data_IF_201868660310
#
_entry.id   IF_201868660310
#
_cell.length_a   1.000
_cell.length_b   1.000
_cell.length_c   1.000
_cell.angle_alpha   90.00
_cell.angle_beta   90.00
_cell.angle_gamma   90.00
#
_symmetry.space_group_name_H-M   'P 1'
#
loop_
_entity.id
_entity.type
_entity.pdbx_description
1 polymer ?
#
# COMPACT_ATOMS: atom_id res chain seq x y z
N UNK A 1 -49.71 -6.84 36.65
CA UNK A 1 -49.76 -6.25 35.63
C UNK A 1 -48.04 -5.34 35.09
N UNK A 2 -47.55 -5.10 35.95
CA UNK A 2 -46.20 -3.97 35.89
C UNK A 2 -44.97 -5.29 35.84
N UNK A 3 -45.32 -6.18 36.60
CA UNK A 3 -44.23 -6.99 36.50
C UNK A 3 -44.31 -8.41 35.01
N UNK A 4 -45.48 -8.16 34.67
CA UNK A 4 -45.42 -9.28 33.76
C UNK A 4 -44.73 -8.06 32.14
N UNK A 5 -45.10 -6.82 32.22
CA UNK A 5 -44.27 -5.49 30.88
C UNK A 5 -43.14 -5.71 31.22
N UNK A 6 -42.23 -5.74 32.12
CA UNK A 6 -40.80 -5.91 32.78
C UNK A 6 -40.40 -6.93 31.99
N UNK A 7 -40.79 -8.28 32.79
CA UNK A 7 -40.64 -9.29 32.06
C UNK A 7 -40.40 -9.61 30.12
N UNK A 8 -41.84 -9.04 29.70
CA UNK A 8 -41.51 -8.69 28.23
C UNK A 8 -40.82 -7.92 27.63
N UNK A 9 -40.42 -6.67 28.37
CA UNK A 9 -39.02 -5.49 28.05
C UNK A 9 -37.65 -6.65 28.29
N UNK A 10 -37.46 -7.24 29.27
CA UNK A 10 -36.44 -7.72 28.98
C UNK A 10 -36.20 -8.69 28.04
N UNK A 11 -37.15 -9.63 27.50
CA UNK A 11 -37.09 -10.84 26.23
C UNK A 11 -36.87 -9.95 24.80
N UNK A 12 -37.45 -8.68 25.11
CA UNK A 12 -36.78 -7.87 23.56
C UNK A 12 -35.35 -7.34 23.71
N UNK A 13 -34.96 -7.06 24.90
CA UNK A 13 -33.97 -6.74 24.97
C UNK A 13 -33.00 -7.55 24.58
N UNK A 14 -32.90 -8.64 25.60
CA UNK A 14 -32.24 -9.90 24.80
C UNK A 14 -32.20 -10.28 23.25
N UNK A 15 -33.14 -10.04 22.85
CA UNK A 15 -33.84 -10.42 21.46
C UNK A 15 -32.65 -9.87 20.00
N UNK A 16 -32.52 -8.79 21.08
CA UNK A 16 -31.63 -7.89 20.27
C UNK A 16 -29.99 -7.52 20.09
N UNK A 17 -30.09 -8.75 20.89
CA UNK A 17 -27.79 -9.06 20.63
C UNK A 17 -27.64 -9.70 20.00
N UNK A 18 -27.98 -10.47 19.02
CA UNK A 18 -28.02 -11.24 17.99
C UNK A 18 -28.08 -10.18 16.64
N UNK A 19 -27.13 -9.09 16.60
CA UNK A 19 -27.13 -8.39 15.69
C UNK A 19 -25.28 -9.27 15.16
N UNK A 20 -25.51 -10.39 13.90
CA UNK A 20 -24.49 -10.84 13.29
C UNK A 20 -23.83 -9.53 12.79
N UNK A 21 -22.40 -9.55 13.84
CA UNK A 21 -21.27 -8.66 12.42
C UNK A 21 -21.56 -9.83 11.28
N UNK A 22 -21.80 -9.91 9.97
CA UNK A 22 -21.13 -10.30 8.86
C UNK A 22 -19.77 -9.88 8.71
N UNK A 23 -18.54 -10.89 9.49
CA UNK A 23 -17.51 -11.44 9.11
C UNK A 23 -17.82 -12.27 8.64
N UNK A 24 -17.89 -12.83 7.51
CA UNK A 24 -18.23 -14.15 6.79
C UNK A 24 -16.90 -15.38 6.84
N UNK A 25 -17.00 -15.47 8.50
CA UNK A 25 -16.15 -16.62 8.50
C UNK A 25 -17.62 -18.18 8.32
N UNK A 26 -17.22 -18.87 7.35
CA UNK A 26 -18.57 -19.72 7.12
C UNK A 26 -17.74 -21.27 7.81
N UNK A 27 -18.19 -21.08 9.01
CA UNK A 27 -17.72 -22.27 9.67
C UNK A 27 -19.16 -22.81 9.30
N UNK A 28 -19.20 -23.42 8.56
CA UNK A 28 -19.73 -24.89 7.81
C UNK A 28 -20.01 -25.93 8.96
N UNK A 29 -21.17 -25.54 9.65
CA UNK A 29 -21.04 -27.13 10.31
C UNK A 29 -22.69 -27.58 10.08
N UNK A 30 -23.09 -27.53 8.80
CA UNK A 30 -24.14 -28.79 8.36
C UNK A 30 -22.66 -29.62 7.48
N UNK A 31 -22.62 -30.88 7.89
CA UNK A 31 -22.26 -32.23 7.17
C UNK A 31 -22.49 -31.95 5.66
N UNK A 32 -22.54 -31.32 5.08
CA UNK A 32 -22.37 -31.42 3.53
C UNK A 32 -21.26 -30.51 2.83
N UNK A 33 -20.43 -31.16 2.34
CA UNK A 33 -19.23 -31.27 1.27
C UNK A 33 -19.24 -29.99 0.47
N UNK A 34 -20.36 -28.63 0.30
CA UNK A 34 -20.55 -27.80 -0.28
C UNK A 34 -18.97 -27.04 -0.47
N UNK A 35 -18.36 -27.39 -1.60
CA UNK A 35 -17.35 -26.49 -2.07
C UNK A 35 -18.01 -25.02 -2.48
N UNK A 36 -17.89 -24.43 -1.32
CA UNK A 36 -17.86 -22.94 -1.39
C UNK A 36 -16.83 -22.11 -2.24
N UNK A 37 -16.37 -21.83 -3.40
CA UNK A 37 -15.65 -21.27 -4.04
C UNK A 37 -15.79 -19.88 -3.69
N UNK A 38 -14.82 -19.63 -3.19
CA UNK A 38 -15.16 -17.80 -2.84
C UNK A 38 -14.95 -16.99 -3.99
N UNK A 39 -15.28 -15.94 -4.42
CA UNK A 39 -15.19 -15.39 -6.11
C UNK A 39 -13.63 -14.94 -5.92
N UNK A 40 -13.13 -14.09 -4.73
CA UNK A 40 -11.89 -13.66 -4.40
C UNK A 40 -11.30 -14.70 -2.95
N UNK A 41 -10.07 -15.01 -3.21
CA UNK A 41 -9.10 -15.64 -1.83
C UNK A 41 -8.26 -14.57 -1.47
N UNK A 42 -7.51 -14.65 -0.33
CA UNK A 42 -6.64 -13.72 0.66
C UNK A 42 -5.78 -14.76 1.48
N UNK A 43 -4.64 -15.03 1.25
CA UNK A 43 -3.93 -15.46 2.63
C UNK A 43 -2.25 -14.92 2.44
N UNK A 44 -2.16 -14.97 3.82
CA UNK A 44 -0.48 -14.71 4.03
C UNK A 44 0.02 -16.20 4.20
N UNK A 45 1.81 -16.29 3.93
CA UNK A 45 2.36 -17.28 4.52
C UNK A 45 2.70 -18.03 5.76
N UNK A 46 2.19 -16.45 6.38
CA UNK A 46 2.57 -16.68 7.68
C UNK A 46 1.43 -15.65 8.68
N UNK A 47 1.07 -16.32 10.00
CA UNK A 47 -0.09 -15.31 10.98
C UNK A 47 0.68 -14.27 11.65
N UNK A 48 1.83 -13.98 11.66
CA UNK A 48 2.87 -13.24 12.53
C UNK A 48 4.05 -12.90 11.66
N UNK A 49 4.51 -11.62 11.77
CA UNK A 49 5.80 -10.81 11.15
C UNK A 49 6.45 -9.97 11.62
N UNK A 50 7.99 -9.78 11.70
CA UNK A 50 9.09 -9.28 12.92
C UNK A 50 9.23 -8.27 11.72
N UNK A 51 9.93 -6.77 12.34
CA UNK A 51 10.13 -6.00 11.72
C UNK A 51 11.43 -6.33 10.74
N UNK A 52 11.14 -5.77 9.19
CA UNK A 52 12.15 -6.29 7.94
C UNK A 52 11.72 -7.59 7.63
N UNK A 53 11.34 -8.33 8.01
CA UNK A 53 10.27 -9.23 7.02
C UNK A 53 9.15 -9.43 5.87
N UNK A 54 9.98 -10.50 4.99
CA UNK A 54 8.91 -10.32 3.97
C UNK A 54 7.77 -10.90 3.97
N UNK A 55 6.40 -10.21 3.52
CA UNK A 55 5.14 -10.78 3.82
C UNK A 55 4.76 -11.36 1.99
N UNK A 56 4.69 -12.52 2.52
CA UNK A 56 4.16 -13.05 1.13
C UNK A 56 2.57 -13.58 1.06
N UNK A 57 2.04 -12.73 -0.11
CA UNK A 57 0.72 -12.25 0.01
C UNK A 57 0.18 -13.39 -1.39
N UNK A 58 -1.00 -13.75 -1.60
CA UNK A 58 -1.34 -14.75 -2.43
C UNK A 58 -2.77 -15.00 -2.69
N UNK A 59 -3.43 -15.19 -3.45
CA UNK A 59 -4.79 -15.26 -3.65
C UNK A 59 -5.28 -15.62 -5.14
N UNK A 60 -6.41 -16.34 -5.60
CA UNK A 60 -7.09 -16.45 -6.44
C UNK A 60 -8.47 -15.72 -6.74
N UNK A 61 -8.83 -15.58 -7.76
CA UNK A 61 -10.30 -15.15 -8.65
C UNK A 61 -10.85 -16.24 -9.16
N UNK A 62 -11.91 -16.84 -8.78
CA UNK A 62 -12.57 -17.95 -9.36
C UNK A 62 -12.86 -17.16 -11.25
N UNK A 63 -13.55 -16.48 -11.15
CA UNK A 63 -14.44 -15.49 -11.99
C UNK A 63 -13.12 -15.32 -13.28
N UNK A 64 -11.96 -15.21 -13.04
CA UNK A 64 -11.23 -14.84 -14.46
C UNK A 64 -11.30 -15.74 -14.87
N UNK A 65 -11.01 -15.01 -16.67
CA UNK A 65 -11.07 -15.26 -17.52
C UNK A 65 -10.21 -14.51 -18.23
N UNK A 66 -8.74 -15.16 -18.83
CA UNK A 66 -8.09 -14.43 -19.52
C UNK A 66 -8.12 -14.33 -21.23
N UNK A 67 -9.34 -14.56 -21.58
CA UNK A 67 -9.69 -14.24 -23.22
C UNK A 67 -10.73 -13.42 -22.96
N UNK A 68 -11.09 -12.76 -21.81
CA UNK A 68 -12.28 -11.85 -21.92
C UNK A 68 -12.02 -10.55 -22.10
N UNK A 69 -12.41 -10.19 -23.42
CA UNK A 69 -12.10 -8.57 -24.00
C UNK A 69 -12.25 -7.59 -22.31
N UNK A 70 -13.18 -7.51 -21.63
CA UNK A 70 -12.99 -6.82 -20.73
C UNK A 70 -12.59 -6.96 -19.61
N UNK A 71 -11.45 -7.79 -19.38
CA UNK A 71 -10.73 -8.19 -18.01
C UNK A 71 -9.47 -7.08 -18.15
N UNK A 72 -9.91 -5.87 -17.05
CA UNK A 72 -9.11 -4.85 -17.41
C UNK A 72 -9.22 -4.27 -15.61
N UNK A 73 -9.54 -5.38 -14.26
CA UNK A 73 -9.09 -4.92 -13.46
C UNK A 73 -8.21 -5.77 -12.75
N UNK A 74 -6.99 -5.36 -12.32
CA UNK A 74 -5.89 -5.81 -11.31
C UNK A 74 -6.48 -5.79 -10.09
N UNK A 75 -5.87 -7.20 -9.28
CA UNK A 75 -6.13 -6.73 -7.89
C UNK A 75 -6.05 -5.90 -7.19
N UNK A 76 -6.59 -5.34 -6.54
CA UNK A 76 -6.61 -3.77 -5.76
C UNK A 76 -6.51 -4.40 -4.07
N UNK A 77 -5.10 -4.62 -4.01
CA UNK A 77 -4.52 -4.40 -2.28
C UNK A 77 -4.50 -3.55 -2.00
N UNK A 78 -5.10 -3.32 -0.43
CA UNK A 78 -4.92 -2.34 0.86
C UNK A 78 -4.25 -3.13 1.55
N UNK A 79 -3.14 -2.24 2.15
CA UNK A 79 -2.96 -2.63 3.77
C UNK A 79 -2.95 -1.57 4.29
N UNK A 80 -3.70 -2.30 5.50
CA UNK A 80 -4.14 -1.43 6.63
C UNK A 80 -3.79 -1.39 7.91
N UNK A 81 -3.19 -0.78 8.28
CA UNK A 81 -2.19 -0.32 9.93
C UNK A 81 -3.47 -0.48 10.85
N UNK A 82 -3.03 -1.20 12.21
CA UNK A 82 -4.06 -1.09 13.61
C UNK A 82 -4.93 0.38 13.77
N UNK A 83 -4.31 1.12 13.13
CA UNK A 83 -4.90 2.67 13.45
C UNK A 83 -5.94 3.14 12.20
N UNK A 84 -5.95 2.11 11.26
CA UNK A 84 -7.08 1.76 10.32
C UNK A 84 -6.69 2.88 9.12
N UNK A 85 -5.18 3.35 9.23
CA UNK A 85 -4.60 4.00 7.87
C UNK A 85 -4.45 2.53 6.90
N UNK A 86 -4.61 3.27 6.06
CA UNK A 86 -3.76 2.21 4.64
C UNK A 86 -2.54 2.72 4.46
N UNK A 87 -1.43 2.13 4.38
CA UNK A 87 -0.08 2.15 4.71
C UNK A 87 0.90 1.99 3.10
N UNK A 88 -0.26 0.96 2.65
CA UNK A 88 0.05 0.10 1.32
C UNK A 88 -0.81 0.36 0.05
N UNK A 89 -1.04 0.61 -0.58
CA UNK A 89 -1.98 0.26 -2.02
C UNK A 89 -1.03 -0.17 -3.16
N UNK A 90 -1.64 -1.66 -3.80
CA UNK A 90 -0.78 -2.07 -4.71
C UNK A 90 -2.11 -2.35 -5.62
N UNK A 91 -1.12 -2.59 -6.94
CA UNK A 91 -2.38 -3.19 -8.26
C UNK A 91 -1.19 -4.53 -8.58
N UNK A 92 -2.35 -5.57 -8.88
CA UNK A 92 -1.48 -6.86 -8.70
C UNK A 92 -2.47 -7.81 -10.47
N UNK A 93 -1.22 -7.41 -11.19
CA UNK A 93 -2.34 -8.39 -12.54
C UNK A 93 -2.98 -10.00 -12.06
N UNK A 94 -3.56 -10.54 -12.37
CA UNK A 94 -3.83 -11.79 -12.43
C UNK A 94 -2.66 -12.86 -13.40
N UNK A 95 -2.49 -14.07 -13.10
CA UNK A 95 -1.99 -15.30 -14.06
C UNK A 95 -3.59 -15.88 -14.81
N UNK A 96 -3.02 -15.97 -16.13
CA UNK A 96 -3.95 -16.97 -17.08
C UNK A 96 -5.12 -17.69 -16.16
N UNK A 97 -4.48 -18.46 -14.97
CA UNK A 97 -5.17 -19.68 -14.14
C UNK A 97 -5.91 -18.34 -13.06
N UNK A 98 -5.83 -17.23 -13.17
CA UNK A 98 -6.84 -16.01 -12.20
C UNK A 98 -5.97 -16.00 -10.73
N UNK A 99 -5.26 -16.65 -10.46
CA UNK A 99 -3.84 -16.23 -9.80
C UNK A 99 -3.34 -15.83 -9.43
N UNK A 100 -2.95 -14.72 -8.19
CA UNK A 100 -2.09 -13.86 -7.86
C UNK A 100 -1.24 -13.76 -6.93
N UNK A 101 -0.17 -12.68 -6.47
CA UNK A 101 0.89 -12.90 -5.90
C UNK A 101 1.59 -11.74 -5.89
N UNK A 102 2.34 -11.45 -4.51
CA UNK A 102 3.05 -9.89 -4.07
C UNK A 102 3.67 -10.14 -2.98
N UNK A 103 5.03 -9.69 -2.86
CA UNK A 103 5.66 -9.15 -1.59
C UNK A 103 5.59 -7.82 -1.14
N UNK A 104 5.71 -7.99 0.66
CA UNK A 104 5.46 -6.56 1.14
C UNK A 104 6.32 -6.65 2.24
N UNK A 105 7.22 -5.50 1.84
CA UNK A 105 8.45 -5.87 2.86
C UNK A 105 8.21 -4.98 4.48
N UNK A 106 7.79 -5.74 5.33
CA UNK A 106 7.13 -5.60 7.10
C UNK A 106 8.45 -4.09 7.77
N UNK A 107 8.56 -3.06 6.64
CA UNK A 107 9.42 -1.73 7.05
C UNK A 107 9.35 -0.69 6.22
N UNK A 108 9.99 0.43 6.80
CA UNK A 108 9.50 1.64 6.30
C UNK A 108 8.63 2.89 7.22
N UNK A 109 8.57 3.97 7.01
CA UNK A 109 8.31 4.60 7.70
C UNK A 109 6.49 4.93 8.31
N UNK A 110 6.07 3.88 7.85
CA UNK A 110 4.36 3.86 8.22
C UNK A 110 3.70 2.62 8.85
N UNK A 111 5.39 2.06 9.34
CA UNK A 111 5.21 0.31 10.17
C UNK A 111 5.61 0.96 11.67
N UNK A 112 4.57 1.77 12.03
CA UNK A 112 4.73 2.44 13.57
C UNK A 112 4.07 2.06 14.58
N UNK A 113 2.74 0.93 14.20
CA UNK A 113 2.23 -0.04 15.26
C UNK A 113 2.57 -1.05 15.60
N UNK A 114 2.71 -1.53 16.89
CA UNK A 114 2.74 -3.46 16.88
C UNK A 114 0.59 -3.94 16.60
N UNK A 115 0.91 -4.93 16.55
CA UNK A 115 -0.97 -5.15 16.58
C UNK A 115 -1.23 -5.90 15.08
N UNK A 116 -2.50 -6.19 15.04
CA UNK A 116 -3.38 -6.60 13.37
C UNK A 116 -3.16 -5.54 12.44
N UNK A 117 -2.41 -6.17 11.51
CA UNK A 117 -2.85 -5.49 10.28
C UNK A 117 -3.67 -5.84 9.27
N UNK A 118 -4.50 -5.66 8.41
CA UNK A 118 -5.54 -6.32 7.68
C UNK A 118 -4.91 -5.95 6.62
N UNK A 119 -5.03 -6.95 5.80
CA UNK A 119 -4.63 -7.01 4.05
C UNK A 119 -6.22 -7.15 3.30
N UNK A 120 -6.97 -5.69 2.79
CA UNK A 120 -8.22 -6.04 2.11
C UNK A 120 -7.61 -6.02 0.87
N UNK A 121 -8.40 -6.98 -0.30
CA UNK A 121 -8.45 -7.29 -1.52
C UNK A 121 -9.97 -6.81 -2.27
N UNK A 122 -9.59 -6.07 -4.11
CA UNK A 122 -10.69 -6.17 -4.62
C UNK A 122 -10.47 -6.51 -5.84
N UNK A 123 -11.69 -6.98 -6.40
CA UNK A 123 -11.56 -7.36 -7.90
C UNK A 123 -13.29 -6.40 -8.43
N UNK A 124 -12.47 -5.66 -9.13
CA UNK A 124 -13.91 -5.29 -9.75
C UNK A 124 -14.67 -4.07 -8.50
N UNK A 125 -16.45 -4.26 -8.83
CA UNK A 125 -17.04 -3.52 -7.44
C UNK A 125 -16.99 -4.00 -6.41
N UNK A 126 -18.11 -5.77 -6.81
CA UNK A 126 -18.54 -6.18 -5.78
C UNK A 126 -17.76 -7.35 -5.10
N UNK A 127 -16.95 -7.47 -5.51
CA UNK A 127 -15.64 -8.96 -5.33
C UNK A 127 -14.42 -8.27 -3.97
N UNK A 128 -14.67 -8.97 -2.51
CA UNK A 128 -13.99 -8.29 -1.79
C UNK A 128 -13.42 -9.89 -1.01
N UNK A 129 -11.75 -9.47 -0.21
CA UNK A 129 -11.79 -9.87 0.61
C UNK A 129 -10.51 -9.52 1.45
N UNK A 130 -10.53 -10.20 2.55
CA UNK A 130 -9.62 -9.51 3.74
C UNK A 130 -9.32 -10.74 4.37
N UNK A 131 -7.85 -10.30 4.98
CA UNK A 131 -7.05 -11.70 5.70
C UNK A 131 -5.93 -10.54 7.15
N UNK A 132 -5.83 -11.28 8.09
CA UNK A 132 -5.54 -10.16 9.15
C UNK A 132 -4.52 -11.25 9.26
N UNK A 133 -3.23 -10.24 9.93
CA UNK A 133 -1.70 -10.97 10.24
C UNK A 133 -1.18 -9.88 11.88
N UNK A 134 -0.36 -10.57 12.37
CA UNK A 134 -0.16 -9.41 13.76
C UNK A 134 1.16 -9.04 13.20
N UNK A 135 1.57 -7.93 13.51
CA UNK A 135 3.23 -7.39 13.49
C UNK A 135 3.18 -6.89 14.51
N UNK A 136 5.28 -7.39 14.56
CA UNK A 136 5.74 -7.01 15.79
C UNK A 136 7.06 -6.09 15.47
N UNK A 137 6.82 -5.20 16.11
CA UNK A 137 8.33 -4.13 15.96
C UNK A 137 9.06 -4.51 17.06
N UNK A 138 10.71 -4.65 16.40
CA UNK A 138 11.84 -5.30 16.95
C UNK A 138 12.17 -4.13 18.03
N UNK A 139 11.85 -4.45 19.43
CA UNK A 139 12.48 -3.14 20.16
C UNK A 139 13.48 -3.03 19.73
N UNK A 140 14.38 -2.04 19.51
CA UNK A 140 15.32 -1.47 19.47
C UNK A 140 16.75 -1.62 20.48
N UNK A 141 17.06 -2.52 20.90
CA UNK A 141 17.64 -3.27 21.94
C UNK A 141 18.68 -1.20 22.17
N UNK A 142 18.32 -1.15 23.44
CA UNK A 142 18.94 0.07 24.07
C UNK A 142 20.49 -0.16 23.61
N UNK A 143 20.96 0.20 22.80
CA UNK A 143 22.35 -0.06 22.84
C UNK A 143 22.98 0.86 24.30
N UNK A 144 22.98 0.13 25.25
CA UNK A 144 23.17 0.76 26.74
C UNK A 144 25.37 1.37 26.12
N UNK A 145 25.10 2.65 26.19
CA UNK A 145 26.52 3.01 25.85
C UNK A 145 26.91 2.70 27.37
N UNK A 146 27.66 1.74 27.41
CA UNK A 146 28.55 1.53 28.76
C UNK A 146 29.56 2.61 28.62
N UNK A 147 29.21 3.78 29.42
CA UNK A 147 30.03 4.85 29.60
C UNK A 147 31.59 4.16 30.40
N UNK A 148 32.54 4.32 28.98
CA UNK A 148 33.56 4.06 29.74
C UNK A 148 34.09 5.23 30.35
N UNK A 149 34.35 5.51 31.36
CA UNK A 149 35.07 6.30 32.00
C UNK A 149 36.14 5.27 32.24
N UNK A 150 37.29 5.37 31.75
CA UNK A 150 38.76 5.47 32.13
C UNK A 150 39.15 6.41 31.19
N UNK A 151 39.99 7.18 32.04
CA UNK A 151 40.77 8.67 31.16
C UNK A 151 42.49 7.55 30.59
N UNK A 152 43.24 8.58 29.71
CA UNK A 152 44.90 8.03 29.39
C UNK A 152 44.98 6.56 28.68
N UNK A 153 44.04 6.92 27.25
CA UNK A 153 45.12 6.17 26.39
C UNK A 153 45.16 6.97 25.43
N UNK A 154 44.96 8.16 25.00
CA UNK A 154 45.07 9.15 23.96
C UNK A 154 46.63 9.22 23.15
N UNK A 155 47.83 8.70 24.13
CA UNK A 155 49.25 8.48 23.73
C UNK A 155 49.32 8.11 22.61
N UNK A 156 48.71 7.75 21.77
CA UNK A 156 49.78 6.06 20.85
C UNK A 156 49.22 5.87 20.11
N UNK A 157 48.29 6.44 19.31
CA UNK A 157 47.52 5.88 17.99
C UNK A 157 47.83 7.18 16.81
N UNK A 158 48.87 8.40 17.29
CA UNK A 158 48.87 9.23 16.46
C UNK A 158 49.92 9.13 15.45
N UNK A 159 50.64 7.96 15.63
CA UNK A 159 51.70 7.89 14.97
C UNK A 159 51.73 7.00 13.91
N UNK A 160 50.60 6.00 13.75
CA UNK A 160 50.10 5.04 12.54
C UNK A 160 49.67 5.72 11.32
N UNK A 161 49.09 6.73 11.28
CA UNK A 161 48.50 7.40 10.40
C UNK A 161 49.42 8.18 8.90
N UNK A 162 50.67 8.08 8.92
CA UNK A 162 51.38 8.81 8.30
C UNK A 162 51.89 7.62 7.22
N UNK A 163 52.08 6.60 7.32
CA UNK A 163 51.94 5.54 6.39
C UNK A 163 51.08 5.14 5.01
N UNK A 164 50.05 5.86 5.07
CA UNK A 164 49.40 5.20 4.10
C UNK A 164 49.45 6.17 2.88
N UNK A 165 50.32 5.88 1.87
CA UNK A 165 50.41 6.87 0.70
C UNK A 165 49.82 7.02 -0.30
N UNK A 166 49.08 8.04 -1.29
CA UNK A 166 48.30 8.40 -1.73
C UNK A 166 47.81 7.12 -3.03
N UNK A 167 46.57 6.82 -3.14
CA UNK A 167 46.17 6.26 -4.39
C UNK A 167 46.76 5.75 -5.68
N UNK A 168 46.30 4.95 -6.53
CA UNK A 168 47.34 5.09 -7.94
C UNK A 168 46.38 5.98 -8.53
N UNK A 169 47.54 7.00 -9.14
CA UNK A 169 46.42 8.15 -9.88
C UNK A 169 47.25 9.41 -9.49
N UNK A 170 47.79 9.48 -8.00
CA UNK A 170 47.69 10.92 -7.09
C UNK A 170 48.99 10.82 -6.53
N UNK A 171 49.72 11.91 -6.62
CA UNK A 171 51.46 12.21 -6.32
C UNK A 171 50.87 12.99 -5.34
N UNK A 172 52.08 12.99 -4.20
CA UNK A 172 52.30 13.31 -2.85
C UNK A 172 52.76 14.83 -2.81
N UNK A 173 52.19 16.09 -2.84
CA UNK A 173 52.93 17.04 -2.70
C UNK A 173 52.73 17.67 -1.82
N UNK A 174 53.21 18.02 -0.89
CA UNK A 174 52.87 19.51 0.87
C UNK A 174 51.70 18.50 1.61
N UNK A 175 52.06 17.51 1.64
CA UNK A 175 51.17 16.60 2.15
C UNK A 175 49.26 16.28 1.88
N UNK A 176 49.40 17.06 0.63
CA UNK A 176 48.08 16.99 -0.15
C UNK A 176 48.49 16.15 -1.64
N UNK A 177 47.61 15.34 -1.87
CA UNK A 177 47.40 14.40 -2.83
C UNK A 177 46.93 15.13 -3.83
N UNK A 178 47.95 15.07 -5.09
CA UNK A 178 47.59 15.98 -6.16
C UNK A 178 47.21 14.78 -7.60
N UNK A 179 46.53 15.28 -8.40
CA UNK A 179 46.23 14.73 -9.63
C UNK A 179 47.09 14.87 -10.93
N UNK A 180 48.05 13.86 -11.25
CA UNK A 180 49.17 14.01 -12.20
C UNK A 180 48.19 14.49 -13.90
N UNK A 181 49.00 15.90 -14.31
CA UNK A 181 48.05 16.71 -15.45
C UNK A 181 48.61 16.16 -16.21
N UNK A 182 48.04 15.20 -17.61
CA UNK A 182 48.32 14.77 -18.99
C UNK A 182 47.41 15.24 -20.11
N UNK A 183 47.31 16.45 -20.13
CA UNK A 183 47.30 16.90 -21.66
C UNK A 183 45.98 16.30 -22.80
N UNK A 184 44.76 17.00 -22.72
CA UNK A 184 44.61 17.23 -24.14
C UNK A 184 43.15 16.17 -24.71
N UNK A 185 42.17 16.74 -23.93
CA UNK A 185 40.77 17.10 -25.77
C UNK A 185 40.18 15.97 -25.95
N UNK A 186 38.59 15.85 -26.82
CA UNK A 186 37.40 16.49 -25.88
C UNK A 186 36.66 15.57 -25.95
N UNK A 187 35.59 16.10 -25.20
CA UNK A 187 34.04 15.40 -25.54
C UNK A 187 33.53 14.37 -25.86
N UNK A 188 32.76 13.55 -25.03
CA UNK A 188 31.28 13.93 -25.44
C UNK A 188 30.70 13.60 -24.05
N UNK A 189 30.11 14.28 -23.62
CA UNK A 189 28.72 14.78 -22.61
C UNK A 189 27.50 14.23 -23.11
N UNK A 190 26.97 13.07 -22.30
CA UNK A 190 25.65 12.71 -22.72
C UNK A 190 24.58 13.00 -22.05
N UNK A 191 24.26 14.53 -22.62
CA UNK A 191 23.28 15.03 -22.00
C UNK A 191 22.17 14.19 -21.77
N UNK A 192 21.47 13.30 -21.50
CA UNK A 192 20.24 13.03 -21.79
C UNK A 192 18.91 13.91 -21.14
N UNK A 193 18.71 15.13 -22.14
CA UNK A 193 17.46 15.71 -21.60
C UNK A 193 16.41 14.87 -21.70
N UNK A 194 15.35 14.85 -20.67
CA UNK A 194 14.15 14.45 -20.69
C UNK A 194 13.50 15.06 -21.51
N UNK A 195 12.50 15.38 -22.40
CA UNK A 195 11.72 15.62 -22.96
C UNK A 195 10.29 15.53 -21.51
N UNK A 196 10.26 16.81 -21.13
CA UNK A 196 8.68 16.82 -20.11
C UNK A 196 7.69 17.20 -21.30
N UNK A 197 7.24 15.52 -21.37
CA UNK A 197 6.00 15.77 -21.84
C UNK A 197 4.63 16.15 -21.18
N UNK A 198 4.13 17.56 -21.75
CA UNK A 198 2.67 17.81 -22.19
C UNK A 198 1.94 17.96 -20.14
N UNK A 199 2.22 18.68 -19.64
CA UNK A 199 1.31 18.79 -18.81
C UNK A 199 -0.28 18.91 -19.29
N UNK A 200 -1.24 17.83 -19.81
CA UNK A 200 -2.01 17.11 -20.51
C UNK A 200 -3.21 17.32 -19.37
N UNK A 201 -3.09 16.51 -18.44
CA UNK A 201 -3.60 16.17 -16.91
C UNK A 201 -4.86 17.16 -16.54
N UNK A 202 -4.20 18.44 -16.80
CA UNK A 202 -5.00 19.95 -15.99
C UNK A 202 -6.17 20.01 -16.62
N UNK A 203 -5.77 20.02 -18.23
CA UNK A 203 -6.51 20.87 -18.74
C UNK A 203 -7.69 20.19 -19.09
N UNK A 204 -8.15 18.87 -19.33
CA UNK A 204 -8.97 17.53 -19.22
C UNK A 204 -10.25 18.07 -18.14
N UNK A 205 -9.84 18.35 -16.56
CA UNK A 205 -10.39 18.18 -16.02
C UNK A 205 -11.22 19.58 -15.95
N UNK A 206 -10.48 20.56 -16.36
CA UNK A 206 -11.75 21.65 -16.59
C UNK A 206 -12.36 21.92 -17.74
N UNK A 207 -12.12 21.33 -19.07
CA UNK A 207 -12.39 21.41 -20.30
C UNK A 207 -13.95 20.79 -19.85
N UNK A 208 -13.44 19.40 -19.26
CA UNK A 208 -14.84 18.87 -19.21
C UNK A 208 -15.98 18.56 -17.86
N UNK A 209 -15.78 19.36 -17.12
CA UNK A 209 -16.08 20.33 -16.13
C UNK A 209 -17.30 21.61 -16.95
N UNK A 210 -16.43 22.29 -17.83
CA UNK A 210 -17.19 23.18 -18.38
C UNK A 210 -17.96 22.64 -19.70
N UNK A 211 -17.97 21.84 -20.42
CA UNK A 211 -18.92 20.81 -21.21
C UNK A 211 -19.67 20.43 -20.94
N UNK A 212 -19.95 19.64 -19.44
CA UNK A 212 -20.88 18.92 -18.53
C UNK A 212 -21.90 20.18 -18.15
N UNK A 213 -21.37 21.39 -18.10
CA UNK A 213 -22.64 22.78 -17.42
C UNK A 213 -22.81 23.35 -18.70
N UNK A 214 -22.37 22.77 -19.83
CA UNK A 214 -22.89 23.78 -20.83
C UNK A 214 -24.11 22.67 -21.35
N UNK A 215 -24.42 21.39 -21.20
CA UNK A 215 -25.31 20.20 -22.00
C UNK A 215 -26.29 20.83 -20.97
N UNK A 216 -25.74 20.61 -19.53
CA UNK A 216 -27.03 20.71 -18.35
C UNK A 216 -28.08 21.97 -18.94
N UNK A 217 -26.96 23.18 -18.74
CA UNK A 217 -27.93 24.30 -19.39
C UNK A 217 -28.03 24.63 -20.86
N UNK A 218 -28.21 23.50 -22.08
CA UNK A 218 -28.97 23.68 -22.64
C UNK A 218 -30.33 22.61 -22.66
N UNK A 219 -30.16 21.51 -21.99
CA UNK A 219 -31.10 20.31 -21.48
C UNK A 219 -32.33 21.48 -20.96
N UNK A 220 -31.55 22.48 -19.87
CA UNK A 220 -32.87 22.50 -19.15
C UNK A 220 -32.97 23.82 -20.03
N UNK A 221 -32.43 24.30 -20.85
CA UNK A 221 -33.49 25.52 -21.75
C UNK A 221 -34.21 25.31 -22.75
N UNK A 222 -33.87 23.83 -22.96
CA UNK A 222 -34.65 23.17 -23.95
C UNK A 222 -36.25 22.64 -23.19
N UNK A 223 -36.34 22.22 -21.80
CA UNK A 223 -37.41 21.95 -21.29
C UNK A 223 -37.87 23.53 -20.82
N UNK A 224 -37.27 24.42 -20.45
CA UNK A 224 -38.12 25.87 -20.38
C UNK A 224 -38.47 26.20 -21.23
N UNK A 225 -38.37 26.04 -22.56
CA UNK A 225 -38.99 26.17 -23.73
C UNK A 225 -39.86 25.54 -24.22
N UNK A 226 -39.62 24.28 -24.23
CA UNK A 226 -41.28 23.12 -24.07
C UNK A 226 -42.25 23.21 -23.32
N UNK A 227 -42.02 23.89 -21.68
CA UNK A 227 -43.13 24.27 -21.13
C UNK A 227 -43.59 25.34 -21.31
N UNK A 228 -42.99 25.99 -21.92
CA UNK A 228 -43.81 27.57 -22.56
C UNK A 228 -44.98 27.34 -24.01
N UNK A 229 -45.35 26.20 -24.26
CA UNK A 229 -45.60 25.95 -25.74
C UNK A 229 -47.06 25.19 -25.19
N UNK A 230 -47.56 25.28 -23.67
CA UNK A 230 -48.69 24.51 -23.40
C UNK A 230 -49.51 25.33 -22.70
N UNK A 231 -49.79 26.21 -23.52
CA UNK A 231 -50.85 27.45 -22.90
C UNK A 231 -51.36 28.26 -24.11
N UNK A 232 -52.21 27.55 -24.94
CA UNK A 232 -52.94 28.21 -25.90
C UNK A 232 -54.34 27.04 -26.85
#
# INVERSE_FOLDING_TARGET
MKAILLFVLSAIILSQSYGIAHAVHVSAHLGLDLEIELPITVATDSSSYEEGEMISVSGSVSDYIESDPYKNFDVTLRLIAPNNNIITISQIPLNSDGSYSTFIPAQGPLWKFDGDYTISVSWGSDTNASTTFTFILGSEEEVIEEEVIEGEAIEVMLEEELAKGCGPGTHLEDGICVLDETTVEPAFVSTGSVPTVGSTSLFYSITFTVLIAFAIMLVLYLISRGSRTKTA
#
